data_IF_930568399069
#
_entry.id   IF_930568399069
#
_cell.length_a   1.000
_cell.length_b   1.000
_cell.length_c   1.000
_cell.angle_alpha   90.00
_cell.angle_beta   90.00
_cell.angle_gamma   90.00
#
_symmetry.space_group_name_H-M   'P 1'
#
loop_
_entity.id
_entity.type
_entity.pdbx_description
1 polymer ?
#
# COMPACT_ATOMS: atom_id res chain seq x y z
N UNK A 1 1.90 -2.50 5.26
CA UNK A 1 2.08 -2.19 6.71
C UNK A 1 1.77 -1.37 6.70
N UNK A 2 1.73 -0.51 8.34
CA UNK A 2 1.44 0.61 8.90
C UNK A 2 3.06 1.38 9.35
N UNK A 3 2.62 2.52 9.47
CA UNK A 3 4.32 2.81 10.30
C UNK A 3 4.58 2.77 11.85
N UNK A 4 5.45 2.05 11.83
CA UNK A 4 5.00 1.52 13.31
C UNK A 4 6.36 2.83 14.22
N UNK A 5 5.95 2.70 15.23
CA UNK A 5 7.14 3.80 16.30
C UNK A 5 7.56 2.96 17.69
N UNK A 6 8.75 2.67 17.78
CA UNK A 6 9.46 2.07 18.78
C UNK A 6 10.26 3.07 19.86
N UNK A 7 10.09 2.72 21.00
CA UNK A 7 10.38 3.64 21.37
C UNK A 7 11.74 3.15 21.91
N UNK A 8 13.46 3.45 22.57
CA UNK A 8 14.12 2.68 23.57
C UNK A 8 13.92 2.91 24.50
N UNK A 9 14.58 2.17 24.72
CA UNK A 9 14.14 1.90 26.34
C UNK A 9 15.56 1.11 27.08
N UNK A 10 16.65 1.75 27.21
CA UNK A 10 17.55 1.32 27.35
C UNK A 10 18.20 0.46 26.75
N UNK A 11 18.12 0.14 25.21
CA UNK A 11 18.51 -0.77 24.37
C UNK A 11 17.90 -1.66 24.07
N UNK A 12 15.92 -1.55 24.68
CA UNK A 12 15.51 -2.61 24.16
C UNK A 12 14.34 -1.75 23.46
N UNK A 13 13.98 -2.17 22.56
CA UNK A 13 13.03 -1.71 21.43
C UNK A 13 11.50 -1.68 21.92
N UNK A 14 10.63 -1.11 22.22
CA UNK A 14 9.53 -1.14 22.46
C UNK A 14 8.21 -0.33 21.94
N UNK A 15 7.07 -1.05 21.37
CA UNK A 15 6.46 -0.32 20.36
C UNK A 15 5.74 0.80 21.38
N UNK A 16 5.33 1.82 20.84
CA UNK A 16 4.34 2.99 20.98
C UNK A 16 3.28 2.59 19.86
N UNK A 17 1.95 2.77 20.32
CA UNK A 17 0.94 2.72 19.52
C UNK A 17 0.53 3.84 19.05
N UNK A 18 -0.28 4.50 17.95
CA UNK A 18 0.19 5.74 17.53
C UNK A 18 -1.03 5.73 16.16
N UNK A 19 -1.20 7.23 15.55
CA UNK A 19 -1.98 6.88 14.82
C UNK A 19 -1.92 6.04 13.61
N UNK A 20 -0.46 6.52 13.50
CA UNK A 20 0.27 6.10 11.73
C UNK A 20 0.31 4.17 11.43
N UNK A 21 0.06 3.87 12.66
CA UNK A 21 0.26 2.33 12.69
C UNK A 21 -1.12 1.83 12.11
N UNK A 22 -2.39 2.48 12.15
CA UNK A 22 -3.29 2.24 10.90
C UNK A 22 -3.19 3.10 9.47
N UNK A 23 -2.12 3.72 9.24
CA UNK A 23 -1.84 4.07 7.68
C UNK A 23 -1.18 3.25 6.78
N UNK A 24 -2.16 1.80 6.59
CA UNK A 24 -1.79 0.88 5.89
C UNK A 24 -1.63 1.10 4.51
N UNK A 25 0.02 1.62 3.83
CA UNK A 25 0.44 1.93 3.09
C UNK A 25 1.49 0.56 2.40
N UNK A 26 1.91 1.26 1.21
CA UNK A 26 3.34 0.48 0.03
C UNK A 26 4.31 1.92 0.32
N UNK A 27 5.07 1.80 1.75
CA UNK A 27 5.79 3.00 2.39
C UNK A 27 7.42 2.27 1.96
N UNK A 28 7.66 3.42 0.80
CA UNK A 28 9.39 3.10 0.31
C UNK A 28 10.30 3.65 0.92
N UNK A 29 10.11 5.01 0.85
CA UNK A 29 11.06 5.78 2.20
C UNK A 29 10.98 6.71 3.08
N UNK A 30 11.74 6.76 3.81
CA UNK A 30 11.49 7.73 5.09
C UNK A 30 13.04 8.62 4.95
N UNK A 31 12.45 10.27 5.36
CA UNK A 31 13.62 10.88 5.60
C UNK A 31 13.01 11.75 7.11
N UNK A 32 13.74 12.19 7.80
CA UNK A 32 13.98 13.04 8.96
C UNK A 32 14.28 14.52 9.09
N UNK A 33 13.73 15.24 9.49
CA UNK A 33 14.19 16.77 9.83
C UNK A 33 12.96 17.09 10.40
N UNK A 34 13.35 18.58 11.27
CA UNK A 34 12.11 19.39 11.94
C UNK A 34 11.85 20.62 10.59
N UNK A 35 10.27 20.07 10.16
CA UNK A 35 9.75 20.15 9.08
C UNK A 35 8.91 21.82 9.75
N UNK A 36 8.65 22.26 10.61
CA UNK A 36 7.92 23.06 11.17
C UNK A 36 8.45 24.31 12.45
N UNK A 37 9.48 23.60 12.61
CA UNK A 37 10.53 24.58 13.06
C UNK A 37 10.25 24.56 14.59
N UNK A 38 9.63 23.52 15.83
CA UNK A 38 9.49 23.41 16.66
C UNK A 38 10.46 22.71 17.41
N UNK A 39 11.46 22.35 17.14
CA UNK A 39 12.69 21.84 17.66
C UNK A 39 12.38 19.92 17.78
N UNK A 40 10.99 19.37 17.26
CA UNK A 40 10.71 17.91 17.47
C UNK A 40 11.29 17.41 15.95
N UNK A 41 11.49 16.03 15.65
CA UNK A 41 11.58 15.98 14.36
C UNK A 41 10.36 15.01 13.82
N UNK A 42 9.84 15.49 12.88
CA UNK A 42 9.17 15.24 11.46
C UNK A 42 9.80 14.27 10.74
N UNK A 43 9.00 13.51 9.75
CA UNK A 43 9.38 12.90 9.02
C UNK A 43 8.85 12.83 7.37
N UNK A 44 9.35 13.06 6.65
CA UNK A 44 8.83 12.78 5.41
C UNK A 44 8.80 11.29 4.96
N UNK A 45 7.64 10.60 4.38
CA UNK A 45 7.30 9.46 4.25
C UNK A 45 7.01 8.93 2.26
N UNK A 46 7.80 8.62 1.46
CA UNK A 46 7.31 8.35 0.27
C UNK A 46 6.57 6.78 0.24
N UNK A 47 5.33 6.92 -0.63
CA UNK A 47 4.72 5.95 -0.52
C UNK A 47 4.24 5.59 -2.21
N UNK A 48 3.25 5.01 -2.59
CA UNK A 48 3.10 4.74 -4.21
C UNK A 48 2.34 5.68 -5.08
N UNK A 49 1.71 6.80 -4.50
CA UNK A 49 1.26 8.20 -4.90
C UNK A 49 0.29 7.79 -5.11
N UNK A 50 -0.91 8.58 -5.93
CA UNK A 50 -2.30 8.67 -6.07
C UNK A 50 -2.63 8.11 -7.10
N UNK A 51 -1.64 8.42 -8.50
CA UNK A 51 -1.31 8.46 -9.67
C UNK A 51 -1.45 6.99 -10.51
N UNK A 52 -1.26 5.78 -9.75
CA UNK A 52 -1.24 4.45 -10.13
C UNK A 52 -2.44 3.85 -10.22
N UNK A 53 -2.00 2.63 -11.19
CA UNK A 53 -3.12 1.66 -11.04
C UNK A 53 -4.23 1.19 -9.51
N UNK A 54 -2.93 1.27 -8.90
CA UNK A 54 -3.30 0.89 -7.02
C UNK A 54 -4.18 2.41 -6.19
N UNK A 55 -5.56 2.08 -6.07
CA UNK A 55 -5.88 3.20 -5.25
C UNK A 55 -6.39 2.48 -4.40
N UNK A 56 -6.83 2.72 -2.64
CA UNK A 56 -7.13 2.23 -2.05
C UNK A 56 -7.50 3.54 -0.90
N UNK A 57 -8.52 3.27 -0.20
CA UNK A 57 -9.28 3.74 1.11
C UNK A 57 -9.86 3.55 2.33
N UNK A 58 -10.18 3.57 3.19
CA UNK A 58 -10.66 2.27 4.21
C UNK A 58 -11.50 1.84 3.90
N UNK A 59 -12.58 2.22 3.19
CA UNK A 59 -13.64 1.50 2.60
C UNK A 59 -13.14 0.63 1.42
N UNK A 60 -12.61 0.86 0.84
CA UNK A 60 -12.27 0.04 -0.27
C UNK A 60 -10.53 -0.27 -0.53
N UNK A 61 -10.22 -1.13 0.59
CA UNK A 61 -8.52 -1.13 0.51
C UNK A 61 -7.94 -1.88 -0.45
N UNK A 62 -6.93 -1.84 -1.09
CA UNK A 62 -6.11 -2.90 -2.04
C UNK A 62 -5.93 -3.78 -1.04
N UNK A 63 -6.10 -5.46 -1.17
CA UNK A 63 -6.11 -6.05 -0.70
C UNK A 63 -5.36 -7.24 -1.17
N UNK A 64 -3.81 -7.79 -0.45
CA UNK A 64 -3.72 -9.40 -0.78
C UNK A 64 -4.12 -10.10 0.23
N UNK A 65 -4.35 -11.35 -0.23
CA UNK A 65 -4.33 -12.88 0.54
C UNK A 65 -3.78 -13.71 -0.22
N UNK A 66 -3.44 -14.42 1.06
CA UNK A 66 -1.87 -15.53 0.69
C UNK A 66 -2.11 -16.37 1.74
N UNK A 67 -1.85 -17.41 0.85
CA UNK A 67 -2.38 -19.32 1.26
C UNK A 67 -1.21 -19.87 0.45
N UNK A 68 -1.28 -21.13 1.14
CA UNK A 68 -1.06 -22.46 0.05
C UNK A 68 -2.67 -22.95 -0.63
N UNK A 69 -2.69 -22.14 -1.96
CA UNK A 69 -4.13 -22.80 -1.96
C UNK A 69 -4.49 -23.70 -2.41
N UNK A 70 -3.33 -24.38 -3.75
CA UNK A 70 -3.48 -25.40 -3.78
C UNK A 70 -2.57 -26.85 -3.17
N UNK A 71 -1.59 -26.76 -2.08
CA UNK A 71 -1.48 -27.66 -1.35
C UNK A 71 -0.02 -27.95 -1.98
N UNK A 72 0.76 -27.53 -2.56
CA UNK A 72 2.35 -27.53 -3.03
C UNK A 72 3.08 -27.37 -1.73
N UNK A 73 2.63 -26.61 -0.88
CA UNK A 73 3.50 -26.11 -0.04
C UNK A 73 4.44 -24.81 -0.14
N UNK A 74 4.05 -24.34 -0.88
CA UNK A 74 4.41 -22.63 -1.11
C UNK A 74 2.91 -21.74 -1.19
N UNK A 75 3.59 -20.39 -0.83
CA UNK A 75 2.41 -19.21 -0.22
C UNK A 75 2.16 -18.85 -2.29
N UNK A 76 0.69 -18.82 -2.47
CA UNK A 76 0.44 -18.07 -3.54
C UNK A 76 -0.12 -17.06 -2.99
N UNK A 77 -0.10 -15.55 -3.65
CA UNK A 77 -0.53 -14.43 -3.38
C UNK A 77 -1.28 -13.97 -4.53
N UNK A 78 -2.83 -13.30 -3.72
CA UNK A 78 -3.56 -12.81 -4.41
C UNK A 78 -3.99 -11.55 -4.19
N UNK A 79 -3.59 -10.19 -5.16
CA UNK A 79 -3.79 -9.35 -4.78
C UNK A 79 -5.18 -8.71 -5.91
N UNK A 80 -5.93 -8.16 -4.65
CA UNK A 80 -7.29 -7.28 -5.17
C UNK A 80 -7.40 -5.86 -5.47
N UNK A 81 -7.61 -5.27 -6.40
CA UNK A 81 -8.39 -3.68 -5.91
C UNK A 81 -9.74 -3.35 -6.84
N UNK A 82 -10.44 -2.43 -5.88
CA UNK A 82 -11.77 -2.19 -6.35
C UNK A 82 -12.01 -1.74 -7.46
N UNK A 83 -12.87 -2.22 -8.46
CA UNK A 83 -13.76 -1.32 -9.77
C UNK A 83 -15.04 -2.04 -9.95
N UNK A 84 -16.09 -0.12 -10.58
CA UNK A 84 -17.00 -1.26 -10.83
C UNK A 84 -17.01 -2.71 -11.89
N UNK A 85 -18.47 -3.15 -11.13
CA UNK A 85 -18.24 -4.51 -12.02
C UNK A 85 -19.01 -3.98 -13.34
N UNK A 86 -19.90 -2.89 -13.75
CA UNK A 86 -20.07 -2.28 -14.90
C UNK A 86 -20.56 -1.13 -15.10
N UNK A 87 -20.10 -0.05 -15.89
CA UNK A 87 -20.27 1.04 -16.31
C UNK A 87 -21.28 1.57 -14.97
N UNK A 88 -22.50 1.05 -14.13
CA UNK A 88 -23.32 2.05 -13.55
C UNK A 88 -23.24 1.03 -12.17
N UNK A 89 -22.61 0.49 -11.91
CA UNK A 89 -22.68 -0.32 -10.47
C UNK A 89 -21.86 0.06 -9.94
N UNK A 90 -22.35 -1.30 -8.27
CA UNK A 90 -21.59 -1.16 -6.94
C UNK A 90 -20.12 -1.76 -7.07
N UNK A 91 -19.07 -0.42 -6.65
CA UNK A 91 -17.52 -1.12 -6.87
C UNK A 91 -17.56 -2.81 -5.98
N UNK A 92 -16.84 -3.02 -6.24
CA UNK A 92 -16.28 -4.42 -6.24
C UNK A 92 -14.76 -5.03 -6.04
N UNK A 93 -14.18 -5.74 -5.27
CA UNK A 93 -12.97 -6.01 -5.39
C UNK A 93 -12.66 -7.16 -6.37
N UNK A 94 -11.39 -7.27 -7.57
CA UNK A 94 -11.58 -7.90 -8.34
C UNK A 94 -10.27 -8.42 -8.36
N UNK A 95 -9.79 -9.59 -8.70
CA UNK A 95 -7.53 -9.87 -8.79
C UNK A 95 -7.37 -9.22 -9.68
N UNK A 96 -6.04 -8.34 -9.34
CA UNK A 96 -5.41 -8.26 -10.73
C UNK A 96 -4.49 -8.49 -12.01
N UNK A 97 -4.35 -10.31 -10.97
CA UNK A 97 -3.57 -11.08 -11.81
C UNK A 97 -4.85 -11.60 -13.34
N UNK A 98 -4.27 -11.66 -14.33
CA UNK A 98 -5.19 -12.26 -15.47
C UNK A 98 -4.66 -14.00 -15.13
N UNK A 99 -6.19 -14.38 -15.36
CA UNK A 99 -6.15 -16.13 -15.75
C UNK A 99 -5.53 -16.90 -15.31
N UNK A 100 -4.40 -16.18 -16.53
CA UNK A 100 -3.34 -17.68 -17.07
C UNK A 100 -2.06 -17.16 -16.20
N UNK A 101 -1.97 -15.84 -16.01
CA UNK A 101 -1.14 -15.77 -14.85
C UNK A 101 -1.26 -16.40 -13.45
N UNK A 102 -2.09 -16.20 -12.89
CA UNK A 102 -2.89 -16.65 -11.58
C UNK A 102 -2.61 -17.99 -12.02
N UNK A 103 -3.06 -18.98 -12.65
CA UNK A 103 -3.01 -20.05 -12.86
C UNK A 103 -1.64 -20.95 -13.45
N UNK A 104 -0.90 -20.09 -13.61
CA UNK A 104 0.40 -20.50 -13.17
C UNK A 104 1.23 -21.11 -12.01
N UNK A 105 0.44 -20.10 -10.60
CA UNK A 105 0.70 -20.48 -9.32
C UNK A 105 -0.41 -21.60 -8.65
N UNK A 106 -1.82 -21.31 -9.10
CA UNK A 106 -2.83 -21.62 -9.25
C UNK A 106 -3.39 -23.01 -10.01
N UNK A 107 -2.66 -23.67 -10.63
CA UNK A 107 -3.51 -24.51 -11.88
C UNK A 107 -4.93 -25.05 -11.83
N UNK A 108 -5.79 -24.70 -10.65
CA UNK A 108 -7.11 -25.17 -10.27
C UNK A 108 -7.92 -24.20 -10.79
N UNK A 109 -7.64 -22.91 -11.22
CA UNK A 109 -8.13 -22.04 -12.04
C UNK A 109 -8.51 -22.03 -13.23
N UNK A 110 -7.97 -22.35 -14.48
CA UNK A 110 -8.47 -23.17 -15.59
C UNK A 110 -9.25 -24.11 -15.45
N UNK A 111 -9.34 -25.10 -14.66
CA UNK A 111 -10.32 -25.68 -15.00
C UNK A 111 -11.87 -25.23 -14.31
N UNK A 112 -11.61 -23.92 -13.03
CA UNK A 112 -12.78 -23.34 -12.47
C UNK A 112 -13.29 -22.39 -13.54
N UNK A 113 -12.47 -21.84 -14.12
CA UNK A 113 -12.57 -20.53 -15.52
C UNK A 113 -12.44 -20.95 -16.84
N UNK A 114 -12.84 -22.07 -17.19
CA UNK A 114 -12.46 -22.64 -18.46
C UNK A 114 -12.75 -21.50 -19.44
N UNK A 115 -13.49 -20.32 -19.76
CA UNK A 115 -13.56 -19.28 -20.68
C UNK A 115 -13.29 -17.73 -20.16
N UNK A 116 -12.26 -16.89 -20.68
CA UNK A 116 -12.23 -15.71 -19.84
C UNK A 116 -13.20 -14.92 -19.69
N UNK A 117 -14.26 -14.50 -20.15
CA UNK A 117 -15.07 -13.87 -20.09
C UNK A 117 -15.66 -14.19 -18.49
N UNK A 118 -15.62 -15.58 -18.35
CA UNK A 118 -16.48 -16.06 -16.91
C UNK A 118 -15.41 -15.10 -15.69
N UNK A 119 -13.89 -15.28 -15.64
CA UNK A 119 -12.90 -15.52 -14.82
C UNK A 119 -13.00 -13.20 -14.70
N UNK A 120 -12.94 -12.89 -15.73
CA UNK A 120 -13.53 -11.05 -16.04
C UNK A 120 -14.40 -10.70 -15.14
N UNK A 121 -15.62 -11.73 -14.81
CA UNK A 121 -16.70 -11.18 -14.02
C UNK A 121 -16.93 -11.66 -12.95
N UNK A 122 -15.31 -12.72 -12.13
CA UNK A 122 -15.43 -13.14 -11.21
C UNK A 122 -14.51 -11.79 -9.93
N UNK A 123 -15.60 -11.27 -8.80
CA UNK A 123 -15.10 -10.99 -7.98
C UNK A 123 -14.09 -11.58 -7.10
N UNK A 124 -13.39 -11.12 -6.05
CA UNK A 124 -12.19 -12.12 -5.49
C UNK A 124 -13.09 -12.73 -4.63
N UNK A 125 -14.02 -12.31 -4.05
CA UNK A 125 -14.81 -13.82 -2.92
C UNK A 125 -15.30 -14.09 -3.68
N UNK A 126 -15.56 -14.49 -4.58
CA UNK A 126 -16.26 -15.57 -5.45
C UNK A 126 -14.74 -16.67 -6.04
N UNK A 127 -13.88 -15.91 -6.46
CA UNK A 127 -12.94 -16.29 -6.46
C UNK A 127 -11.85 -17.24 -5.79
N UNK A 128 -12.63 -16.97 -4.34
CA UNK A 128 -11.28 -17.75 -3.61
C UNK A 128 -12.11 -18.48 -2.73
N UNK A 129 -13.62 -18.43 -2.92
CA UNK A 129 -15.00 -19.30 -2.41
C UNK A 129 -14.33 -21.15 -2.36
N UNK A 130 -13.95 -21.67 -3.60
CA UNK A 130 -13.89 -22.89 -3.74
C UNK A 130 -12.14 -22.95 -2.93
N UNK A 131 -11.14 -22.22 -2.98
CA UNK A 131 -10.18 -22.83 -2.46
C UNK A 131 -9.65 -23.58 -1.10
N UNK A 132 -8.50 -23.46 -0.69
CA UNK A 132 -8.30 -23.75 0.53
C UNK A 132 -8.16 -22.85 1.40
N UNK A 133 -8.65 -22.24 2.16
CA UNK A 133 -8.32 -20.83 2.94
C UNK A 133 -8.15 -21.31 4.59
N UNK A 134 -7.66 -22.08 4.83
CA UNK A 134 -7.22 -22.88 5.83
C UNK A 134 -6.09 -21.90 6.45
N UNK A 135 -5.78 -21.00 7.30
CA UNK A 135 -4.33 -20.16 7.59
C UNK A 135 -4.47 -19.34 6.58
N UNK A 136 -5.51 -18.73 6.27
CA UNK A 136 -4.94 -17.62 4.66
C UNK A 136 -4.77 -16.40 5.77
N UNK A 137 -3.59 -15.85 5.20
CA UNK A 137 -3.37 -14.34 5.46
C UNK A 137 -3.83 -13.22 5.03
N UNK A 138 -4.53 -12.36 5.35
CA UNK A 138 -5.34 -11.20 4.74
C UNK A 138 -4.32 -10.24 4.78
N UNK A 139 -3.95 -9.14 3.95
CA UNK A 139 -3.23 -7.51 4.42
C UNK A 139 -4.36 -6.63 3.46
N UNK A 140 -4.10 -5.51 3.96
CA UNK A 140 -4.67 -4.17 3.36
C UNK A 140 -4.00 -3.33 3.31
N UNK A 141 -4.01 -2.45 1.94
CA UNK A 141 -3.32 -0.67 2.40
C UNK A 141 -4.09 -0.27 1.76
N UNK A 142 -5.00 0.82 2.69
CA UNK A 142 -5.26 2.01 2.62
C UNK A 142 -4.66 3.61 2.54
N UNK A 143 -3.86 3.29 2.62
CA UNK A 143 -3.11 4.87 2.63
C UNK A 143 -1.96 4.47 1.30
N UNK A 144 -2.03 5.54 0.02
CA UNK A 144 -1.26 5.28 -1.16
C UNK A 144 -0.81 6.67 -1.19
N UNK A 145 -1.06 7.79 -0.22
CA UNK A 145 -0.28 9.68 -0.18
C UNK A 145 1.03 9.04 0.06
N UNK A 146 2.11 9.84 -0.42
CA UNK A 146 3.33 10.21 0.11
C UNK A 146 3.00 11.31 1.14
N UNK A 147 3.13 11.65 1.95
CA UNK A 147 2.67 12.25 3.32
C UNK A 147 4.39 12.80 4.72
N UNK A 148 3.78 14.01 5.20
CA UNK A 148 4.75 14.30 5.77
C UNK A 148 4.02 13.87 7.35
N UNK A 149 4.62 13.72 8.44
CA UNK A 149 4.26 12.87 10.02
C UNK A 149 4.71 13.83 10.47
N UNK A 150 3.91 14.82 10.89
CA UNK A 150 4.61 16.15 11.94
C UNK A 150 3.88 15.34 13.56
N UNK A 151 5.30 14.93 13.97
CA UNK A 151 5.11 14.79 15.62
C UNK A 151 5.09 16.04 16.75
N UNK A 152 3.83 15.75 16.71
CA UNK A 152 3.20 16.54 18.15
C UNK A 152 4.27 16.66 19.37
N UNK A 153 5.37 15.97 19.79
CA UNK A 153 5.71 15.52 20.79
C UNK A 153 4.61 14.38 21.65
N UNK A 154 5.36 13.71 22.26
CA UNK A 154 4.78 12.47 23.51
C UNK A 154 4.23 10.85 22.72
N UNK A 155 5.03 10.52 21.52
CA UNK A 155 4.81 9.87 20.62
C UNK A 155 2.91 10.08 20.16
N UNK A 156 2.77 11.46 19.34
CA UNK A 156 1.40 12.02 18.99
C UNK A 156 2.69 12.56 17.78
N UNK A 157 1.42 11.72 16.79
CA UNK A 157 2.29 11.72 15.22
C UNK A 157 0.86 12.08 14.55
N UNK A 158 0.46 12.92 13.91
CA UNK A 158 -0.42 13.50 12.56
C UNK A 158 0.50 13.48 11.02
N UNK A 159 -0.21 12.35 10.27
CA UNK A 159 -0.37 12.14 8.89
C UNK A 159 -0.42 13.49 7.87
N UNK A 160 0.25 14.29 7.25
CA UNK A 160 -0.23 14.76 6.24
C UNK A 160 0.02 14.52 5.00
N UNK A 161 -1.03 14.13 3.99
CA UNK A 161 -0.45 14.21 2.59
C UNK A 161 0.55 15.39 1.87
N UNK A 162 1.32 14.80 1.35
CA UNK A 162 2.08 15.85 0.40
C UNK A 162 1.25 16.45 -0.67
N UNK A 163 2.01 17.76 -1.55
CA UNK A 163 0.80 18.03 -2.18
C UNK A 163 0.90 17.19 -3.65
N UNK A 164 -0.10 17.34 -4.66
CA UNK A 164 -0.37 16.55 -5.31
C UNK A 164 0.58 16.51 -6.48
N UNK A 165 1.49 16.98 -6.81
CA UNK A 165 2.45 16.93 -7.58
C UNK A 165 3.49 15.59 -7.05
N UNK A 166 3.73 15.36 -5.92
CA UNK A 166 4.61 14.35 -5.02
C UNK A 166 3.38 13.47 -5.10
N UNK A 167 2.15 12.70 -5.53
CA UNK A 167 1.66 12.08 -5.69
C UNK A 167 1.52 11.57 -7.10
N UNK A 168 2.20 11.79 -7.86
CA UNK A 168 2.23 11.31 -9.68
C UNK A 168 3.45 10.05 -9.63
N UNK A 169 3.93 9.33 -8.93
CA UNK A 169 4.44 8.23 -9.05
C UNK A 169 4.90 8.20 -7.56
N UNK A 170 4.97 6.11 -7.26
CA UNK A 170 6.17 5.95 -6.17
C UNK A 170 7.62 6.81 -5.59
N UNK A 171 7.56 7.26 -4.82
CA UNK A 171 8.82 8.34 -3.74
C UNK A 171 9.66 7.37 -3.34
N UNK A 172 11.26 7.05 -4.02
CA UNK A 172 11.75 6.47 -3.29
C UNK A 172 13.06 6.73 -2.56
N UNK A 173 13.42 8.41 -3.73
CA UNK A 173 14.26 9.28 -3.01
C UNK A 173 13.77 10.33 -2.15
N UNK A 174 14.10 10.82 -1.01
CA UNK A 174 13.51 12.00 -0.13
C UNK A 174 14.86 12.67 0.57
N UNK A 175 15.23 14.12 0.40
CA UNK A 175 16.50 14.63 0.41
C UNK A 175 15.42 15.83 0.84
N UNK A 176 15.61 16.39 2.38
CA UNK A 176 15.15 17.77 3.02
C UNK A 176 16.66 18.42 3.47
N UNK A 177 16.75 19.92 3.23
CA UNK A 177 17.66 20.57 3.16
C UNK A 177 16.80 22.33 2.85
N UNK A 178 17.82 23.10 3.66
CA UNK A 178 17.15 24.54 3.48
C UNK A 178 17.91 24.55 1.83
N UNK A 179 17.54 24.25 0.67
CA UNK A 179 18.22 25.01 -0.62
C UNK A 179 17.87 26.39 -0.95
N UNK A 180 17.42 27.34 -0.44
CA UNK A 180 17.07 28.40 -0.76
C UNK A 180 17.89 29.82 0.53
N UNK A 181 18.12 28.89 1.33
CA UNK A 181 18.72 29.74 2.77
C UNK A 181 17.78 30.58 3.22
N UNK A 182 16.47 29.82 3.38
CA UNK A 182 15.27 31.45 4.05
C UNK A 182 15.19 30.37 5.46
N UNK A 183 15.86 29.65 6.18
CA UNK A 183 15.80 29.01 7.07
C UNK A 183 14.44 28.35 7.17
N UNK A 184 13.55 27.67 6.35
CA UNK A 184 12.81 26.85 6.34
C UNK A 184 12.87 25.40 5.38
N UNK A 185 12.99 24.11 6.02
CA UNK A 185 13.24 23.28 5.10
C UNK A 185 12.74 22.87 4.30
N UNK A 186 13.19 22.62 2.57
CA UNK A 186 12.80 22.14 1.14
C UNK A 186 12.81 20.82 1.04
N UNK A 187 11.98 20.41 0.49
CA UNK A 187 11.64 19.01 0.15
C UNK A 187 12.29 18.69 -1.64
N UNK A 188 13.18 17.78 -1.37
CA UNK A 188 13.63 17.19 -2.80
C UNK A 188 13.01 16.14 -3.09
N UNK A 189 12.41 15.30 -3.88
CA UNK A 189 11.50 14.08 -4.15
C UNK A 189 12.22 13.55 -5.81
N UNK A 190 12.38 12.12 -5.37
CA UNK A 190 12.57 11.74 -6.92
C UNK A 190 11.56 10.37 -6.83
N UNK A 191 11.47 10.04 -7.69
CA UNK A 191 10.59 8.67 -8.07
C UNK A 191 10.10 7.83 -9.35
N UNK A 192 9.92 7.02 -9.22
CA UNK A 192 9.57 6.65 -10.65
C UNK A 192 8.77 5.21 -10.92
N UNK A 193 7.80 4.99 -11.65
CA UNK A 193 6.88 3.64 -11.77
C UNK A 193 7.57 2.87 -13.21
N UNK A 194 8.22 1.57 -12.47
CA UNK A 194 8.62 1.02 -14.05
C UNK A 194 7.95 0.00 -14.53
N UNK A 195 7.25 -0.42 -13.56
CA UNK A 195 6.03 -1.60 -13.80
C UNK A 195 4.71 -1.56 -14.61
N UNK A 196 4.60 -0.70 -15.06
CA UNK A 196 3.29 -0.60 -16.07
C UNK A 196 2.83 -1.25 -16.57
N UNK A 197 1.97 -1.94 -16.32
CA UNK A 197 1.20 -3.09 -17.31
C UNK A 197 0.93 -2.38 -18.52
N UNK A 198 1.38 -2.89 -19.50
CA UNK A 198 0.54 -2.63 -21.00
C UNK A 198 -0.73 -2.97 -20.88
N UNK A 199 -2.04 -2.20 -21.02
CA UNK A 199 -3.31 -2.02 -21.35
C UNK A 199 -3.41 -3.40 -22.45
#
# INVERSE_FOLDING_TARGET
MGIHVFKNENGKFVQQPTATDAATGWWNSIAAADLDNDGDMDYVVGNFGTNGYYNGTKEQPVQVFANDYDGNQRWDMLLSTWKPATMQSTMKAFPVAYRDQLAEEIPSIKKQFPQFAAYAKTDIDQLLKPLNRKGEMKLTATEFHSAWIENKGNFEFVLHALPAAAQWSPLYGIVVDDYNADGNPDILLSGNEYNMHPY
#
